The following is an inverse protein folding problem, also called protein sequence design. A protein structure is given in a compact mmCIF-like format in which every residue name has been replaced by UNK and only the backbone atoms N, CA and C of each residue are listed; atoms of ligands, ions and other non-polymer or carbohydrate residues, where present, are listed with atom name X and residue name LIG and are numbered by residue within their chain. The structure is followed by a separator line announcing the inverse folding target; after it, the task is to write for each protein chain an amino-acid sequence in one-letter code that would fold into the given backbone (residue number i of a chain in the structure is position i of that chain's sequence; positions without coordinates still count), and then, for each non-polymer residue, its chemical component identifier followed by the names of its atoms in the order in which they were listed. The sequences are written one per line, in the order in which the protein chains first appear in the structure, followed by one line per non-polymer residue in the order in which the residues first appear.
data_IF_454173848899
#
_entry.id   IF_454173848899
#
_cell.length_a   1.000
_cell.length_b   1.000
_cell.length_c   1.000
_cell.angle_alpha   90.00
_cell.angle_beta   90.00
_cell.angle_gamma   90.00
#
_symmetry.space_group_name_H-M   'P 1'
#
loop_
_entity.id
_entity.type
_entity.pdbx_description
1 polymer ?
#
# COMPACT_ATOMS: atom_id res chain seq x y z
N UNK A 1 10.70 -5.81 -8.94
CA UNK A 1 9.80 -5.48 -9.49
C UNK A 1 10.31 -5.71 -10.91
N UNK A 2 11.64 -5.09 -11.86
CA UNK A 2 12.04 -5.21 -12.82
C UNK A 2 12.36 -6.62 -13.21
N UNK A 3 13.32 -7.45 -12.30
CA UNK A 3 13.14 -9.12 -12.45
C UNK A 3 11.84 -9.73 -12.56
N UNK A 4 11.00 -9.38 -12.04
CA UNK A 4 9.53 -10.58 -12.38
C UNK A 4 8.95 -9.89 -13.58
N UNK A 5 9.12 -7.89 -13.89
CA UNK A 5 8.49 -7.99 -15.62
C UNK A 5 9.60 -8.44 -16.60
N UNK A 6 10.65 -8.69 -16.46
CA UNK A 6 11.58 -9.50 -17.53
C UNK A 6 11.24 -11.37 -17.32
N UNK A 7 10.84 -11.66 -16.35
CA UNK A 7 10.56 -13.28 -15.69
C UNK A 7 9.35 -13.66 -16.59
N UNK A 8 8.39 -12.49 -15.90
CA UNK A 8 6.77 -12.71 -17.04
C UNK A 8 6.88 -12.62 -18.75
N UNK A 9 7.72 -12.32 -18.89
CA UNK A 9 7.88 -11.62 -20.72
C UNK A 9 6.94 -9.86 -20.52
N UNK A 10 7.62 -9.35 -19.82
CA UNK A 10 6.84 -8.06 -19.97
C UNK A 10 5.50 -7.61 -19.65
N UNK A 11 4.64 -8.80 -18.58
CA UNK A 11 3.47 -8.19 -18.20
C UNK A 11 3.46 -7.20 -17.15
N UNK A 12 2.57 -6.44 -17.19
CA UNK A 12 2.35 -5.73 -15.34
C UNK A 12 2.75 -6.41 -14.06
N UNK A 13 4.00 -5.74 -13.86
CA UNK A 13 3.88 -6.09 -12.30
C UNK A 13 3.91 -5.25 -11.41
N UNK A 14 3.37 -5.51 -10.58
CA UNK A 14 2.98 -4.31 -9.04
C UNK A 14 3.45 -5.14 -7.96
N UNK A 15 3.18 -4.49 -7.11
CA UNK A 15 2.96 -5.51 -5.37
C UNK A 15 1.82 -4.38 -4.55
N UNK A 16 1.51 -5.46 -3.80
CA UNK A 16 0.11 -5.33 -2.79
C UNK A 16 0.93 -4.53 -1.07
N UNK A 17 0.32 -4.06 -0.65
CA UNK A 17 0.93 -3.79 0.65
C UNK A 17 0.07 -2.91 1.24
N UNK A 18 -0.28 -3.21 3.18
CA UNK A 18 -0.71 -2.56 3.94
C UNK A 18 0.15 -1.75 4.74
N UNK A 19 -0.26 -0.35 4.87
CA UNK A 19 0.66 0.81 5.10
C UNK A 19 1.01 0.24 6.63
N UNK A 20 2.24 0.12 6.84
CA UNK A 20 2.85 0.10 8.53
C UNK A 20 3.19 1.81 8.55
N UNK A 21 4.31 2.29 8.85
CA UNK A 21 4.64 3.38 8.97
C UNK A 21 5.08 4.15 7.50
N UNK A 22 4.85 5.97 7.56
CA UNK A 22 4.52 6.41 6.58
C UNK A 22 6.01 6.40 6.13
N UNK A 23 7.24 6.24 6.67
CA UNK A 23 8.41 6.80 5.95
C UNK A 23 9.08 5.42 5.84
N UNK A 24 8.73 4.03 5.72
CA UNK A 24 8.59 3.13 4.97
C UNK A 24 7.94 2.85 3.94
N UNK A 25 6.76 3.75 3.34
CA UNK A 25 6.15 3.74 1.98
C UNK A 25 7.30 4.94 1.21
N UNK A 26 7.90 5.60 1.72
CA UNK A 26 8.03 7.27 1.60
C UNK A 26 9.69 6.73 1.05
N UNK A 27 10.48 5.66 1.95
CA UNK A 27 11.41 5.09 1.28
C UNK A 27 11.56 3.94 -0.16
N UNK A 28 10.38 3.75 -0.12
CA UNK A 28 10.33 2.91 -1.41
C UNK A 28 9.94 3.82 -2.64
N UNK A 29 9.26 4.84 -2.32
CA UNK A 29 8.77 6.49 -3.69
C UNK A 29 10.67 6.80 -3.74
N UNK A 30 11.09 6.91 -3.19
CA UNK A 30 12.32 7.57 -3.00
C UNK A 30 13.36 6.64 -3.73
N UNK A 31 13.10 5.17 -3.21
CA UNK A 31 14.07 4.36 -3.97
C UNK A 31 13.29 4.41 -6.11
N UNK A 32 12.27 4.31 -5.71
CA UNK A 32 11.71 4.37 -7.42
C UNK A 32 12.29 5.55 -8.02
N UNK A 33 12.39 6.82 -7.64
CA UNK A 33 13.21 7.68 -7.96
C UNK A 33 14.74 7.87 -8.11
N UNK A 34 15.43 7.60 -7.15
CA UNK A 34 16.59 7.08 -7.55
C UNK A 34 17.30 6.07 -8.43
N UNK A 35 16.50 4.81 -8.45
CA UNK A 35 16.64 3.46 -9.48
C UNK A 35 15.97 4.36 -10.67
N UNK A 36 14.79 4.71 -11.02
CA UNK A 36 14.16 5.04 -12.06
C UNK A 36 13.28 4.06 -11.97
N UNK A 37 13.39 3.07 -11.28
CA UNK A 37 12.45 1.52 -11.59
C UNK A 37 11.20 1.97 -10.97
N UNK A 38 9.89 1.59 -11.84
CA UNK A 38 8.69 2.11 -11.10
C UNK A 38 8.21 0.80 -11.05
N UNK A 39 6.89 0.20 -10.55
CA UNK A 39 5.64 -0.93 -10.84
C UNK A 39 5.14 -0.38 -11.60
N UNK A 40 4.14 -1.08 -12.30
CA UNK A 40 3.03 -1.11 -13.69
C UNK A 40 1.64 -0.54 -12.59
N UNK A 41 1.67 -0.86 -11.44
CA UNK A 41 0.35 -0.89 -10.34
C UNK A 41 0.83 -1.27 -9.05
N UNK A 42 -0.22 -0.24 -8.03
CA UNK A 42 0.18 -0.62 -6.84
C UNK A 42 -1.36 -1.00 -6.24
N UNK A 43 -1.14 -1.74 -5.09
CA UNK A 43 -2.49 -2.32 -4.83
C UNK A 43 -2.37 -1.77 -3.23
N UNK A 44 -3.49 -0.95 -2.47
CA UNK A 44 -3.11 -0.59 -1.18
C UNK A 44 -4.55 -1.30 -0.50
N UNK A 45 -4.03 -2.12 0.39
CA UNK A 45 -4.92 -2.83 1.14
C UNK A 45 -4.80 -1.80 2.53
N UNK A 46 -6.10 -1.68 3.04
CA UNK A 46 -6.40 -1.18 4.45
C UNK A 46 -6.40 -2.28 5.04
N UNK A 47 -6.47 -1.60 6.31
CA UNK A 47 -6.70 -2.50 7.44
C UNK A 47 -7.71 -3.77 8.06
N UNK A 48 -9.03 -3.32 7.33
CA UNK A 48 -10.06 -3.91 7.47
C UNK A 48 -9.88 -5.37 6.82
N UNK A 49 -9.35 -6.12 5.63
CA UNK A 49 -9.00 -6.37 5.22
C UNK A 49 -9.99 -8.31 5.78
N UNK A 50 -9.52 -9.05 5.01
CA UNK A 50 -9.97 -10.25 5.37
C UNK A 50 -9.09 -11.19 5.36
N UNK A 51 -9.05 -11.99 6.08
CA UNK A 51 -7.99 -13.01 5.95
C UNK A 51 -8.73 -14.60 6.91
N UNK A 52 -8.13 -16.11 6.19
CA UNK A 52 -8.46 -16.84 6.21
C UNK A 52 -8.34 -17.11 8.00
N UNK A 53 -6.90 -16.60 8.45
CA UNK A 53 -6.04 -17.51 9.55
C UNK A 53 -4.99 -16.04 9.73
N UNK A 54 -4.89 -15.36 11.20
CA UNK A 54 -4.00 -14.35 11.28
C UNK A 54 -4.13 -14.63 12.89
N UNK A 55 -3.42 -14.02 13.66
CA UNK A 55 -3.39 -13.36 15.13
C UNK A 55 -4.47 -12.41 15.33
N UNK A 56 -5.54 -12.53 16.44
CA UNK A 56 -6.16 -11.30 16.80
C UNK A 56 -5.14 -10.02 17.43
N UNK A 57 -4.17 -9.85 17.50
CA UNK A 57 -3.69 -8.48 17.48
C UNK A 57 -2.98 -8.12 16.43
N UNK A 58 -2.61 -9.19 15.28
CA UNK A 58 -2.82 -8.45 13.95
C UNK A 58 -3.73 -7.89 13.24
N UNK A 59 -5.01 -8.77 13.69
CA UNK A 59 -6.03 -8.43 12.65
C UNK A 59 -6.49 -7.22 13.02
N UNK A 60 -6.76 -6.81 14.12
CA UNK A 60 -6.93 -5.73 14.92
C UNK A 60 -6.18 -4.82 15.50
N UNK A 61 -5.00 -5.10 15.14
CA UNK A 61 -4.85 -3.85 15.83
C UNK A 61 -3.46 -2.96 14.68
N UNK A 62 -3.12 -3.72 13.79
CA UNK A 62 -2.25 -3.52 12.53
C UNK A 62 -2.46 -3.17 11.19
N UNK A 63 -2.24 -1.89 11.15
CA UNK A 63 -2.08 -1.74 9.52
C UNK A 63 -3.10 -0.07 9.13
N UNK A 64 -3.08 0.35 7.92
CA UNK A 64 -3.93 1.96 8.41
C UNK A 64 -4.65 1.21 7.33
N UNK A 65 -5.82 2.50 8.03
CA UNK A 65 -7.79 2.27 7.41
C UNK A 65 -7.24 3.30 5.61
N UNK A 66 -8.10 2.07 5.53
CA UNK A 66 -8.14 2.35 3.50
C UNK A 66 -8.31 3.59 3.19
N UNK A 67 -8.90 4.73 3.73
CA UNK A 67 -9.20 6.02 3.33
C UNK A 67 -7.75 6.65 3.39
N UNK A 68 -7.13 7.05 4.56
CA UNK A 68 -6.24 7.76 4.77
C UNK A 68 -4.76 7.43 4.04
N UNK A 69 -4.84 5.93 4.11
CA UNK A 69 -3.25 5.36 3.30
C UNK A 69 -3.35 5.26 2.15
N UNK A 70 -4.75 5.47 1.41
CA UNK A 70 -5.23 5.41 -0.15
C UNK A 70 -4.66 6.67 -0.53
N UNK A 71 -5.42 7.83 0.20
CA UNK A 71 -4.77 9.33 -0.06
C UNK A 71 -3.22 9.20 0.26
N UNK A 72 -3.09 8.94 1.25
CA UNK A 72 -1.05 9.08 1.65
C UNK A 72 -0.26 8.59 0.32
N UNK A 73 -0.62 6.99 -0.37
CA UNK A 73 -0.06 6.54 -1.30
C UNK A 73 -0.63 7.87 -3.01
N UNK A 74 -1.52 7.93 -3.17
CA UNK A 74 -1.74 8.65 -4.34
C UNK A 74 -1.30 10.17 -4.07
N UNK A 75 -1.22 10.78 -2.95
CA UNK A 75 -1.12 11.89 -3.01
C UNK A 75 0.62 12.24 -3.32
N UNK A 76 1.49 10.77 -2.35
CA UNK A 76 2.94 10.72 -2.29
C UNK A 76 3.32 10.92 -3.89
N UNK A 77 2.83 9.82 -4.70
CA UNK A 77 2.92 9.57 -6.04
C UNK A 77 2.19 10.90 -7.25
N UNK A 78 1.57 11.77 -6.61
CA UNK A 78 1.35 12.86 -7.33
C UNK A 78 2.77 14.00 -6.82
N UNK A 79 2.46 14.31 -5.71
CA UNK A 79 4.15 15.42 -4.99
C UNK A 79 5.47 14.84 -5.52
N UNK A 80 5.88 13.61 -6.09
CA UNK A 80 6.70 13.18 -6.76
C UNK A 80 7.19 12.94 -8.33
N UNK A 81 5.19 13.40 -8.39
CA UNK A 81 5.33 13.37 -10.50
C UNK A 81 5.48 11.78 -10.95
N UNK A 82 5.22 10.67 -10.29
CA UNK A 82 5.22 8.93 -10.49
C UNK A 82 3.72 8.82 -10.83
N UNK A 83 2.83 9.44 -10.30
CA UNK A 83 1.25 9.30 -10.48
C UNK A 83 0.76 8.87 -11.45
N UNK A 84 1.29 9.36 -13.30
CA UNK A 84 0.53 9.02 -14.61
C UNK A 84 1.95 7.58 -15.08
N UNK A 85 2.73 7.15 -14.31
CA UNK A 85 2.99 6.03 -14.15
C UNK A 85 2.75 4.95 -13.63
N UNK A 86 2.30 5.18 -12.69
CA UNK A 86 1.77 3.91 -11.69
C UNK A 86 0.11 4.01 -11.44
N UNK A 87 -0.51 2.64 -11.62
CA UNK A 87 -1.89 2.79 -11.69
C UNK A 87 -2.08 2.45 -9.93
N UNK A 88 -3.23 2.55 -9.20
CA UNK A 88 -3.25 2.39 -8.06
C UNK A 88 -4.71 1.67 -7.50
N UNK A 89 -4.63 0.23 -7.23
CA UNK A 89 -5.83 -0.52 -6.65
C UNK A 89 -5.77 -0.46 -5.42
N UNK A 90 -7.20 -0.80 -4.98
CA UNK A 90 -7.45 -0.34 -3.23
C UNK A 90 -8.18 -1.71 -2.72
N UNK A 91 -7.91 -2.15 -1.73
CA UNK A 91 -8.88 -2.83 -1.22
C UNK A 91 -9.23 -3.08 0.37
N UNK A 92 -10.15 -3.45 0.57
CA UNK A 92 -10.23 -3.61 2.68
C UNK A 92 -11.76 -3.58 2.28
N UNK A 93 -12.83 -3.66 3.03
CA UNK A 93 -14.41 -3.53 2.66
C UNK A 93 -15.04 -2.86 1.31
N UNK A 94 -14.01 -2.91 0.54
CA UNK A 94 -15.31 -2.34 -0.73
C UNK A 94 -16.06 -3.53 -0.73
N UNK A 95 -17.44 -3.30 -1.03
CA UNK A 95 -18.51 -4.24 -1.53
C UNK A 95 -19.32 -3.28 -2.23
N UNK A 96 -20.16 -1.82 -1.93
CA UNK A 96 -21.19 -1.25 -2.62
C UNK A 96 -20.37 -0.89 -3.89
N UNK A 97 -21.75 -0.13 -4.84
CA UNK A 97 -21.10 1.07 -5.89
C UNK A 97 -20.38 2.25 -5.42
N UNK A 98 -21.43 2.55 -4.52
CA UNK A 98 -21.08 3.87 -3.66
C UNK A 98 -19.36 3.84 -2.93
N UNK A 99 -18.99 2.66 -2.00
CA UNK A 99 -17.63 2.46 -1.92
C UNK A 99 -16.72 2.21 -3.05
N UNK A 100 -17.14 1.83 -4.19
CA UNK A 100 -16.25 2.01 -5.27
C UNK A 100 -15.78 3.19 -5.72
N UNK A 101 -17.35 4.34 -6.10
CA UNK A 101 -17.02 6.03 -6.36
C UNK A 101 -16.65 6.58 -5.60
N UNK A 102 -16.30 6.26 -3.94
CA UNK A 102 -15.77 6.70 -2.96
C UNK A 102 -14.32 6.73 -3.40
N UNK A 103 -13.79 5.26 -3.26
CA UNK A 103 -12.02 5.24 -3.25
C UNK A 103 -11.76 5.61 -5.02
N UNK A 104 -12.48 5.94 -5.80
CA UNK A 104 -12.17 6.53 -7.22
C UNK A 104 -12.02 7.85 -7.07
N UNK A 105 -12.75 8.80 -5.70
CA UNK A 105 -12.46 9.80 -5.92
C UNK A 105 -11.52 10.19 -5.16
N UNK A 106 -11.41 8.99 -4.25
CA UNK A 106 -9.91 9.30 -3.24
C UNK A 106 -8.78 8.70 -4.20
N UNK A 107 -8.57 8.26 -5.41
CA UNK A 107 -7.55 8.52 -6.68
C UNK A 107 -7.17 7.06 -6.81
N UNK A 108 -7.53 5.78 -6.28
CA UNK A 108 -7.91 5.01 -7.20
C UNK A 108 -8.24 4.45 -8.35
N UNK A 109 -7.45 3.62 -9.24
CA UNK A 109 -7.95 3.53 -10.46
C UNK A 109 -8.41 2.39 -11.00
N UNK A 110 -8.71 1.39 -9.77
CA UNK A 110 -9.77 0.64 -10.07
C UNK A 110 -9.48 -0.11 -8.45
N UNK A 111 -10.77 -0.51 -8.06
CA UNK A 111 -10.86 -1.84 -6.36
C UNK A 111 -11.17 -3.31 -6.59
N UNK A 112 -10.49 -3.88 -5.59
CA UNK A 112 -10.74 -4.92 -5.37
C UNK A 112 -11.30 -5.45 -4.57
N UNK A 113 -12.75 -6.49 -4.22
CA UNK A 113 -13.37 -6.70 -3.35
C UNK A 113 -13.16 -8.39 -3.13
N UNK A 114 -13.18 -8.91 -1.68
CA UNK A 114 -13.37 -10.28 -1.74
C UNK A 114 -14.26 -10.92 -0.96
N UNK A 115 -14.27 -9.83 0.67
CA UNK A 115 -15.20 -10.22 1.55
C UNK A 115 -16.89 -10.40 0.27
N UNK A 116 -17.34 -9.30 -0.33
CA UNK A 116 -18.33 -8.99 -1.00
C UNK A 116 -18.87 -10.58 -1.94
N UNK A 117 -17.33 -10.85 -2.81
CA UNK A 117 -17.70 -11.95 -3.62
C UNK A 117 -17.65 -13.43 -2.52
N UNK A 118 -17.08 -13.79 -1.37
CA UNK A 118 -17.31 -14.56 -0.50
C UNK A 118 -18.70 -14.50 -0.08
N UNK A 119 -19.12 -13.37 0.47
CA UNK A 119 -20.24 -13.29 0.49
C UNK A 119 -21.51 -14.09 -0.14
N UNK A 120 -21.45 -13.53 -1.86
CA UNK A 120 -22.03 -13.93 -2.80
C UNK A 120 -22.04 -14.85 -2.96
N UNK A 121 -21.04 -15.73 -3.00
CA UNK A 121 -20.25 -17.26 -3.00
C UNK A 121 -21.57 -17.91 -1.77
N UNK A 122 -21.45 -17.22 -0.71
CA UNK A 122 -22.14 -18.41 0.24
C UNK A 122 -21.76 -18.51 1.77
N UNK A 123 -20.29 -17.53 1.99
CA UNK A 123 -19.80 -17.16 3.17
C UNK A 123 -21.04 -16.51 3.80
N UNK A 124 -21.16 -16.67 5.42
CA UNK A 124 -22.26 -16.40 6.41
C UNK A 124 -21.91 -15.79 7.29
N UNK A 125 -20.16 -15.41 7.27
CA UNK A 125 -19.54 -14.99 8.28
C UNK A 125 -19.29 -15.67 9.34
N UNK A 126 -19.34 -16.96 9.45
CA UNK A 126 -19.01 -17.98 10.59
C UNK A 126 -17.74 -17.74 11.52
N UNK A 127 -17.28 -16.99 10.53
CA UNK A 127 -15.40 -16.86 11.46
C UNK A 127 -14.81 -18.23 11.88
N UNK A 128 -15.29 -19.35 11.60
CA UNK A 128 -14.38 -20.77 11.53
C UNK A 128 -13.61 -20.65 10.40
N UNK A 129 -12.66 -19.81 9.48
CA UNK A 129 -12.11 -20.30 8.30
C UNK A 129 -10.91 -20.72 8.34
N UNK A 130 -10.02 -20.76 9.54
CA UNK A 130 -8.92 -21.11 10.02
C UNK A 130 -8.88 -22.26 10.42
N UNK A 131 -10.04 -23.68 10.76
CA UNK A 131 -10.27 -24.48 11.52
C UNK A 131 -10.55 -25.21 10.17
N UNK A 132 -10.81 -25.31 9.19
CA UNK A 132 -11.21 -26.14 7.92
C UNK A 132 -12.82 -26.79 8.04
N UNK A 133 -13.28 -25.78 9.46
CA UNK A 133 -14.65 -26.77 9.40
C UNK A 133 -16.14 -25.27 8.70
N UNK A 134 -15.23 -24.45 7.92
CA UNK A 134 -16.63 -23.88 7.24
C UNK A 134 -17.80 -24.60 7.00
N UNK A 135 -18.85 -24.47 7.28
CA UNK A 135 -19.98 -24.47 7.38
C UNK A 135 -20.81 -24.72 6.42
N UNK A 136 -20.05 -23.78 5.07
CA UNK A 136 -20.63 -23.55 3.96
C UNK A 136 -19.74 -24.02 2.68
N UNK A 137 -18.55 -24.70 3.18
CA UNK A 137 -17.88 -25.22 2.42
C UNK A 137 -16.86 -24.25 1.87
N UNK A 138 -16.81 -22.59 2.08
CA UNK A 138 -16.21 -22.28 1.24
C UNK A 138 -14.29 -21.97 1.29
N UNK A 139 -14.55 -22.21 2.76
CA UNK A 139 -13.24 -22.04 3.24
C UNK A 139 -12.59 -24.03 4.08
N UNK A 140 -13.14 -24.62 3.14
CA UNK A 140 -12.73 -25.76 3.64
C UNK A 140 -11.80 -27.06 2.52
N UNK A 141 -11.39 -27.97 2.94
CA UNK A 141 -10.55 -29.08 2.26
C UNK A 141 -11.33 -30.19 2.20
N UNK A 142 -11.92 -30.41 2.96
CA UNK A 142 -12.85 -31.54 3.36
C UNK A 142 -14.31 -31.57 2.03
N UNK A 143 -13.85 -32.83 1.39
CA UNK A 143 -14.74 -33.20 0.30
C UNK A 143 -15.99 -33.12 0.81
N UNK A 144 -16.75 -33.62 1.88
CA UNK A 144 -18.42 -33.42 2.44
C UNK A 144 -18.33 -32.07 2.29
N UNK A 145 -17.66 -30.99 2.73
CA UNK A 145 -18.37 -29.75 3.07
C UNK A 145 -18.16 -28.73 1.64
N UNK A 146 -17.59 -29.49 0.94
CA UNK A 146 -16.92 -28.35 -0.30
C UNK A 146 -18.44 -29.11 -1.62
N UNK A 147 -18.75 -30.24 -0.81
CA UNK A 147 -20.59 -30.37 -1.72
C UNK A 147 -21.59 -29.44 -1.69
N UNK A 148 -21.32 -28.66 -0.57
CA UNK A 148 -22.12 -27.50 -0.62
C UNK A 148 -21.58 -26.56 -1.43
N UNK A 149 -20.58 -26.20 -2.07
CA UNK A 149 -20.16 -25.32 -3.26
C UNK A 149 -20.88 -25.97 -4.52
N UNK A 150 -21.82 -25.50 -4.58
CA UNK A 150 -22.67 -26.63 -6.11
C UNK A 150 -22.42 -25.47 -7.41
N UNK A 151 -21.54 -25.31 -8.10
CA UNK A 151 -20.95 -24.67 -8.93
C UNK A 151 -21.55 -23.24 -9.47
N UNK A 152 -22.62 -24.09 -10.34
CA UNK A 152 -23.35 -23.47 -11.33
C UNK A 152 -24.46 -22.46 -10.76
N UNK A 153 -25.08 -22.84 -9.34
CA UNK A 153 -25.60 -21.63 -8.61
C UNK A 153 -24.93 -20.64 -7.81
N UNK A 154 -23.08 -21.07 -7.99
CA UNK A 154 -22.20 -19.92 -6.93
C UNK A 154 -21.89 -19.45 -8.17
N UNK A 155 -21.92 -19.54 -9.11
CA UNK A 155 -21.27 -18.79 -10.34
C UNK A 155 -22.78 -17.53 -10.86
N UNK A 156 -23.62 -18.48 -11.03
CA UNK A 156 -25.08 -17.17 -11.09
C UNK A 156 -24.64 -16.00 -10.10
N UNK A 157 -24.38 -16.75 -8.73
CA UNK A 157 -24.44 -15.55 -7.62
C UNK A 157 -23.48 -14.73 -7.81
N UNK A 158 -22.45 -15.16 -8.02
CA UNK A 158 -21.30 -13.89 -8.02
C UNK A 158 -21.01 -13.52 -9.59
N UNK A 159 -21.55 -13.80 -10.15
CA UNK A 159 -21.58 -13.01 -11.28
C UNK A 159 -22.95 -12.07 -11.10
N UNK A 160 -24.37 -12.35 -10.39
CA UNK A 160 -25.23 -10.94 -10.34
C UNK A 160 -24.59 -10.41 -8.92
N UNK A 161 -23.93 -10.43 -8.32
CA UNK A 161 -23.41 -9.61 -7.50
C UNK A 161 -22.74 -8.45 -8.21
N UNK A 162 -21.48 -9.21 -8.99
CA UNK A 162 -20.58 -8.47 -9.68
C UNK A 162 -21.56 -7.04 -11.02
N UNK A 163 -22.63 -7.87 -11.24
CA UNK A 163 -23.42 -7.11 -12.46
C UNK A 163 -23.97 -6.29 -11.93
N UNK A 164 -24.77 -6.23 -11.06
CA UNK A 164 -25.56 -5.25 -9.84
C UNK A 164 -25.04 -4.04 -9.17
N UNK A 165 -23.67 -4.76 -8.63
CA UNK A 165 -22.22 -3.89 -8.31
C UNK A 165 -22.57 -2.81 -9.34
N UNK A 166 -21.66 -2.82 -10.50
CA UNK A 166 -21.47 -2.26 -11.73
C UNK A 166 -22.71 -1.60 -12.05
N UNK A 167 -23.74 -2.10 -12.10
CA UNK A 167 -25.01 -1.52 -12.70
C UNK A 167 -25.15 -0.37 -11.82
N UNK A 168 -25.18 -0.19 -10.51
CA UNK A 168 -25.55 0.52 -9.35
C UNK A 168 -23.79 1.39 -9.26
N UNK A 169 -23.29 1.09 -9.49
CA UNK A 169 -22.10 2.03 -10.11
C UNK A 169 -22.40 2.94 -10.85
N UNK A 170 -22.70 2.62 -12.67
CA UNK A 170 -23.07 2.97 -13.91
C UNK A 170 -24.83 4.57 -13.22
N UNK A 171 -25.39 4.16 -12.00
CA UNK A 171 -26.51 4.60 -12.42
C UNK A 171 -25.69 5.71 -11.18
N UNK A 172 -24.47 6.03 -10.66
CA UNK A 172 -24.15 6.54 -9.68
C UNK A 172 -23.68 7.90 -10.58
N UNK A 173 -22.56 7.57 -11.55
CA UNK A 173 -22.10 8.06 -12.34
C UNK A 173 -22.56 8.73 -13.36
N UNK A 174 -23.87 8.45 -13.58
CA UNK A 174 -24.84 8.93 -14.77
C UNK A 174 -25.52 10.26 -13.74
N UNK A 175 -25.84 10.07 -12.65
CA UNK A 175 -26.56 10.61 -11.78
C UNK A 175 -25.58 12.09 -11.21
N UNK A 176 -24.00 11.60 -11.42
CA UNK A 176 -23.35 12.73 -11.04
C UNK A 176 -22.93 13.04 -12.27
N UNK A 177 -23.99 13.27 -13.81
CA UNK A 177 -23.36 14.34 -14.41
C UNK A 177 -22.25 13.69 -15.55
N UNK A 178 -21.47 12.60 -15.03
CA UNK A 178 -20.19 11.83 -15.84
C UNK A 178 -20.15 10.71 -16.61
N UNK A 179 -19.33 10.45 -17.42
CA UNK A 179 -19.19 9.34 -18.88
C UNK A 179 -18.63 8.26 -18.17
N UNK A 180 -17.53 8.17 -16.96
CA UNK A 180 -17.00 7.58 -16.74
C UNK A 180 -16.09 7.81 -15.03
N UNK A 181 -16.56 6.33 -14.36
CA UNK A 181 -15.90 5.74 -13.08
C UNK A 181 -15.03 6.96 -12.55
N UNK A 182 -14.04 7.23 -13.31
CA UNK A 182 -12.60 7.69 -13.25
C UNK A 182 -12.79 9.52 -13.08
N UNK A 183 -13.87 10.15 -13.48
CA UNK A 183 -13.81 11.35 -13.36
C UNK A 183 -14.75 11.89 -11.93
N UNK A 184 -14.85 10.66 -11.36
CA UNK A 184 -15.38 10.81 -9.84
C UNK A 184 -14.39 11.44 -9.17
N UNK A 185 -14.33 13.01 -8.76
CA UNK A 185 -13.46 13.22 -8.16
C UNK A 185 -14.44 13.91 -6.27
N UNK A 186 -13.22 14.39 -4.96
CA UNK A 186 -13.86 14.29 -4.23
C UNK A 186 -14.68 15.40 -3.99
N UNK A 187 -14.93 16.21 -4.98
CA UNK A 187 -15.73 17.41 -5.30
C UNK A 187 -17.07 16.50 -5.36
N UNK A 188 -17.79 15.35 -5.90
CA UNK A 188 -18.76 15.14 -6.53
C UNK A 188 -19.47 14.47 -4.91
N UNK A 189 -18.38 14.07 -3.60
CA UNK A 189 -18.87 13.59 -2.61
C UNK A 189 -19.39 14.90 -1.24
N UNK A 190 -20.46 14.79 -0.99
CA UNK A 190 -20.99 15.20 0.49
C UNK A 190 -21.03 14.57 1.55
N UNK A 191 -20.00 14.92 2.34
CA UNK A 191 -19.72 14.39 4.19
C UNK A 191 -20.69 15.34 4.90
N UNK A 192 -21.81 14.55 5.91
CA UNK A 192 -22.32 15.20 6.89
C UNK A 192 -21.29 14.84 8.43
N UNK A 193 -20.86 16.03 8.35
CA UNK A 193 -19.31 16.05 9.93
C UNK A 193 -20.36 16.09 11.27
N UNK A 194 -21.53 16.51 11.11
CA UNK A 194 -22.43 16.93 12.39
C UNK A 194 -23.65 17.06 12.27
N UNK A 195 -24.71 17.11 13.17
CA UNK A 195 -25.65 17.14 12.56
C UNK A 195 -26.00 18.71 11.63
N UNK A 196 -25.56 19.64 12.16
CA UNK A 196 -25.99 20.66 11.44
C UNK A 196 -24.65 20.88 10.36
N UNK A 197 -24.06 20.11 10.05
CA UNK A 197 -22.67 20.91 9.28
C UNK A 197 -22.52 19.67 8.54
N UNK A 198 -22.28 19.94 6.89
CA UNK A 198 -22.10 18.99 5.70
C UNK A 198 -20.88 19.92 4.89
N UNK A 199 -20.33 19.09 4.30
CA UNK A 199 -18.93 19.37 3.60
C UNK A 199 -18.46 19.11 2.53
N UNK A 200 -17.89 19.29 1.57
CA UNK A 200 -17.88 18.67 0.54
C UNK A 200 -16.63 17.47 0.68
N UNK A 201 -16.02 16.38 0.01
CA UNK A 201 -15.27 15.43 0.85
C UNK A 201 -13.90 16.10 0.22
N UNK A 202 -13.43 17.10 -0.66
CA UNK A 202 -12.54 17.40 -1.25
C UNK A 202 -12.00 18.72 0.03
N UNK A 203 -13.08 19.30 0.74
CA UNK A 203 -12.54 20.23 2.03
C UNK A 203 -11.90 19.21 3.17
N UNK A 204 -12.01 18.09 3.21
CA UNK A 204 -11.62 17.11 4.49
C UNK A 204 -10.95 16.30 4.06
N UNK A 205 -9.97 16.24 2.75
CA UNK A 205 -9.33 14.99 2.52
C UNK A 205 -7.63 16.30 2.23
N UNK A 206 -6.57 15.54 2.02
CA UNK A 206 -5.56 16.08 1.61
C UNK A 206 -5.55 16.36 0.22
N UNK A 207 -4.87 16.98 0.04
CA UNK A 207 -4.82 17.20 -1.60
C UNK A 207 -2.51 18.10 -1.58
N UNK A 208 -2.39 17.22 -2.88
CA UNK A 208 -1.05 17.34 -2.81
C UNK A 208 -0.90 17.91 -4.39
N UNK A 209 -0.36 19.13 -4.63
CA UNK A 209 -0.02 19.76 -6.19
C UNK A 209 1.12 18.17 -6.64
N UNK A 210 1.10 18.72 -8.03
CA UNK A 210 2.45 17.49 -8.76
C UNK A 210 3.88 18.34 -8.47
N UNK A 211 4.32 17.34 -7.95
CA UNK A 211 6.16 17.89 -8.10
C UNK A 211 6.13 18.84 -6.53
N UNK A 212 5.03 18.64 -5.49
CA UNK A 212 4.76 19.43 -4.35
C UNK A 212 5.93 18.58 -3.54
N UNK A 213 6.48 17.30 -3.59
CA UNK A 213 7.64 16.89 -2.58
C UNK A 213 8.78 16.79 -3.29
N UNK A 214 9.37 17.85 -4.26
CA UNK A 214 10.24 18.02 -4.59
C UNK A 214 10.80 18.57 -4.30
N UNK A 215 10.61 19.67 -3.71
CA UNK A 215 11.12 21.05 -2.92
C UNK A 215 10.88 20.98 -1.54
N UNK A 216 10.52 22.30 -0.89
CA UNK A 216 10.51 22.36 0.66
C UNK A 216 8.91 21.95 0.92
N UNK A 217 8.79 21.76 2.02
CA UNK A 217 8.11 21.34 2.48
C UNK A 217 7.07 21.87 3.36
N UNK A 218 7.37 22.82 3.64
CA UNK A 218 7.17 23.97 4.98
C UNK A 218 5.42 24.25 4.46
N UNK A 219 4.89 24.25 3.43
CA UNK A 219 3.81 24.02 3.11
C UNK A 219 3.09 22.78 2.83
N UNK A 220 4.11 22.05 3.12
CA UNK A 220 2.64 20.45 2.97
C UNK A 220 2.40 20.03 3.56
N UNK A 221 1.43 18.85 4.29
CA UNK A 221 0.29 18.41 5.05
C UNK A 221 1.83 18.05 6.03
N UNK A 222 1.22 17.82 7.40
CA UNK A 222 1.95 17.03 8.54
C UNK A 222 3.27 16.10 8.26
N UNK A 223 2.03 14.93 7.70
CA UNK A 223 2.54 13.38 7.82
C UNK A 223 3.67 13.83 6.64
N UNK A 224 3.74 14.40 5.72
CA UNK A 224 5.30 14.56 4.64
C UNK A 224 5.91 15.67 5.62
N UNK A 225 5.64 16.57 5.85
CA UNK A 225 6.85 17.28 6.87
C UNK A 225 7.63 16.60 8.11
N UNK A 226 6.83 15.78 8.70
CA UNK A 226 7.15 15.18 9.74
C UNK A 226 8.35 13.59 8.95
N UNK A 227 7.54 13.12 8.42
CA UNK A 227 8.16 11.63 7.98
C UNK A 227 8.91 11.64 6.69
N UNK A 228 8.77 12.45 5.65
CA UNK A 228 9.66 12.45 4.42
C UNK A 228 10.84 12.34 4.92
N UNK A 229 11.47 13.27 5.53
CA UNK A 229 12.79 13.60 5.84
C UNK A 229 13.17 12.28 6.87
N UNK A 230 12.61 11.58 7.31
CA UNK A 230 12.80 10.39 8.09
C UNK A 230 13.04 9.26 6.85
N UNK A 231 12.73 9.34 5.71
CA UNK A 231 12.54 8.08 5.16
C UNK A 231 13.70 8.05 4.21
N UNK A 232 14.47 6.84 3.71
CA UNK A 232 15.78 6.12 3.28
C UNK A 232 15.41 5.70 1.76
N UNK A 233 16.16 5.49 1.03
CA UNK A 233 15.55 4.72 0.25
C UNK A 233 16.51 3.75 0.03
N UNK A 234 17.30 3.27 1.18
CA UNK A 234 18.00 1.79 1.46
C UNK A 234 18.03 1.13 2.52
N UNK A 235 16.99 1.78 3.30
CA UNK A 235 16.45 0.92 4.94
C UNK A 235 14.87 1.57 5.01
N UNK A 236 14.23 0.19 5.39
CA UNK A 236 13.02 1.00 6.46
C UNK A 236 12.86 1.67 8.04
N UNK A 237 14.25 1.40 8.21
CA UNK A 237 14.39 2.03 9.15
C UNK A 237 14.45 3.60 9.20
N UNK A 238 13.98 4.42 10.04
CA UNK A 238 14.05 5.93 9.93
C UNK A 238 15.25 6.52 9.92
N UNK A 239 15.75 7.18 9.73
CA UNK A 239 16.80 8.24 10.01
C UNK A 239 16.86 9.24 11.14
N UNK A 240 17.06 8.80 12.07
CA UNK A 240 16.29 9.54 13.42
C UNK A 240 17.63 10.28 14.03
N UNK A 241 17.64 11.41 14.10
CA UNK A 241 18.36 12.31 14.73
C UNK A 241 19.50 11.64 15.38
N UNK A 242 19.30 10.82 16.46
CA UNK A 242 20.16 10.50 17.51
C UNK A 242 20.89 9.29 16.88
N UNK A 243 20.07 8.29 16.02
CA UNK A 243 21.21 7.22 15.66
C UNK A 243 21.77 7.55 14.60
N UNK A 244 22.15 8.39 13.61
CA UNK A 244 22.86 8.79 12.99
C UNK A 244 24.30 9.63 13.38
N UNK A 245 23.95 10.22 14.59
CA UNK A 245 25.49 10.59 15.33
C UNK A 245 26.25 9.23 15.50
N UNK A 246 25.35 8.21 16.26
CA UNK A 246 26.11 7.08 16.71
C UNK A 246 26.78 6.43 15.56
N UNK A 247 25.95 6.02 14.77
CA UNK A 247 26.76 5.16 13.38
C UNK A 247 27.23 6.23 12.60
N UNK A 248 27.49 7.64 12.51
CA UNK A 248 28.53 7.97 11.73
C UNK A 248 29.86 8.25 12.38
N UNK A 249 29.83 8.35 13.67
CA UNK A 249 30.67 8.14 14.74
C UNK A 249 31.46 6.34 14.23
N UNK A 250 30.80 5.83 14.79
CA UNK A 250 30.75 4.26 14.50
C UNK A 250 31.60 4.03 13.10
N UNK A 251 31.11 4.62 12.37
CA UNK A 251 31.98 4.38 11.04
C UNK A 251 33.00 5.26 10.74
N UNK A 252 33.36 6.41 11.16
CA UNK A 252 34.59 7.44 11.37
C UNK A 252 35.29 6.88 12.43
N UNK A 253 35.20 6.23 13.36
CA UNK A 253 36.12 4.91 14.44
C UNK A 253 36.13 3.82 13.73
N UNK A 254 35.58 3.45 12.69
CA UNK A 254 36.08 2.06 12.29
C UNK A 254 36.75 2.70 10.66
N UNK A 255 37.12 3.47 10.44
CA UNK A 255 37.98 4.38 9.29
C UNK A 255 39.17 4.03 9.99
N UNK A 256 38.91 5.03 11.28
CA UNK A 256 40.31 5.54 11.82
C UNK A 256 41.14 4.37 12.19
N UNK A 257 40.31 2.98 12.75
CA UNK A 257 40.76 1.79 13.45
C UNK A 257 41.54 1.27 12.19
N UNK A 258 40.68 0.97 10.53
CA UNK A 258 41.57 0.40 9.69
C UNK A 258 42.94 0.87 9.25
N UNK A 259 42.81 2.43 9.37
CA UNK A 259 43.90 3.61 8.67
C UNK A 259 45.36 3.49 9.90
N UNK A 260 45.01 3.23 10.84
CA UNK A 260 46.25 2.55 11.77
C UNK A 260 46.55 1.48 11.94
N UNK A 261 45.55 0.56 11.58
CA UNK A 261 46.06 -0.99 11.54
C UNK A 261 46.88 -0.74 9.94
N UNK A 262 46.61 -0.33 9.15
CA UNK A 262 47.16 -0.29 7.82
C UNK A 262 48.99 0.52 7.65
N UNK A 263 48.93 1.55 8.71
CA UNK A 263 49.85 1.75 9.08
C UNK A 263 51.54 1.52 10.26
N UNK A 264 51.02 0.48 10.58
CA UNK A 264 51.27 -0.62 12.14
C UNK A 264 51.92 -1.67 11.16
N UNK A 265 51.34 -2.19 10.04
CA UNK A 265 51.82 -3.13 9.28
C UNK A 265 53.02 -2.88 8.05
N UNK A 266 52.85 -1.41 8.32
CA UNK A 266 53.96 -0.90 7.37
C UNK A 266 55.88 -0.40 8.07
N UNK A 267 55.98 -1.12 9.07
CA UNK A 267 56.98 -1.15 9.67
C UNK A 267 57.70 -2.05 10.63
N UNK A 268 57.86 -3.24 9.66
CA UNK A 268 58.60 -4.35 10.18
C UNK A 268 60.20 -3.99 9.24
N UNK A 269 61.49 -3.75 10.14
CA UNK A 269 62.89 -4.01 9.61
C UNK A 269 62.98 -5.02 9.30
N UNK A 270 63.83 -5.09 7.67
CA UNK A 270 64.53 -6.21 7.67
C UNK A 270 65.71 -6.56 7.92
N UNK A 271 65.65 -7.56 9.01
CA UNK A 271 66.60 -8.08 9.70
C UNK A 271 67.53 -8.95 7.91
N UNK A 272 68.67 -8.69 8.34
CA UNK A 272 69.51 -8.98 7.50
C UNK A 272 70.06 -10.43 8.26
N UNK A 273 70.06 -11.43 7.41
CA UNK A 273 70.49 -12.84 7.91
C UNK A 273 71.95 -12.92 7.31
N UNK A 274 73.25 -12.83 8.25
CA UNK A 274 74.23 -12.93 7.99
C UNK A 274 74.34 -14.94 8.51
N UNK A 275 75.21 -15.70 7.89
CA UNK A 275 75.67 -16.60 7.74
C UNK A 275 76.59 -17.35 9.25
N UNK A 276 76.13 -18.60 9.62
CA UNK A 276 76.77 -19.71 9.80
C UNK A 276 76.54 -21.21 9.99
#
# INVERSE_FOLDING_TARGET
VARLRELSGGKPTGFKFCLGHPWEWFAIVKAMQQTGITPDFIVFDGAAGGTGASPVEISDHVGAPLQEGLLLVHNTLIGVGLRSRIKIGCAGKVITAFDLARMMALGADWCNAGRGFMMALGCIQAQTCHTGNCPTGVTSQDPLRQQALVVPTKADRVQNFHRSTLHALQELVQAAGLDHPQQITAHHIVRRISDTEVRLLSNLVMQVQPGALLGPLDAQHNVFRTYWPLANSASFQPLLPALQADAQKQREAADVQARTQTQAEGQAPQEVALSA
#
